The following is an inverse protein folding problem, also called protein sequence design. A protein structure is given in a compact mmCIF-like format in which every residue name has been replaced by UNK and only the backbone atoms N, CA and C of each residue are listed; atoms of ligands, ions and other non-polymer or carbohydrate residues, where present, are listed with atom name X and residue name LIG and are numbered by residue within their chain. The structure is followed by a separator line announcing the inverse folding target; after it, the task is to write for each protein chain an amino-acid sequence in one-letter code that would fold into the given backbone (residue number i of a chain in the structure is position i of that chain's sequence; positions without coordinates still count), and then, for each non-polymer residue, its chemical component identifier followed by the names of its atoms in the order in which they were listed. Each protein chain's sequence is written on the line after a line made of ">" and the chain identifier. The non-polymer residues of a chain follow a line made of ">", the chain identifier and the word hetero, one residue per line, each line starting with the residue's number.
data_IF_776512446093
#
_entry.id   IF_776512446093
#
_cell.length_a   1.000
_cell.length_b   1.000
_cell.length_c   1.000
_cell.angle_alpha   90.00
_cell.angle_beta   90.00
_cell.angle_gamma   90.00
#
_symmetry.space_group_name_H-M   'P 1'
#
loop_
_entity.id
_entity.type
_entity.pdbx_description
1 polymer ?
#
# COMPACT_ATOMS: atom_id res chain seq x y z
N UNK A 1 10.29 -10.82 8.06
CA UNK A 1 10.55 -9.22 8.75
C UNK A 1 11.53 -8.39 8.46
N UNK A 2 13.00 -8.92 7.68
CA UNK A 2 13.81 -8.11 7.59
C UNK A 2 12.97 -7.63 6.02
N UNK A 3 12.71 -8.35 5.30
CA UNK A 3 12.23 -8.11 3.88
C UNK A 3 11.27 -6.87 4.21
N UNK A 4 10.21 -7.16 4.76
CA UNK A 4 9.27 -6.08 4.85
C UNK A 4 9.95 -4.80 5.73
N UNK A 5 10.60 -4.77 6.30
CA UNK A 5 10.75 -3.60 7.32
C UNK A 5 11.95 -2.83 5.69
N UNK A 6 12.87 -4.16 4.76
CA UNK A 6 13.43 -3.01 3.79
C UNK A 6 12.65 -1.97 2.50
N UNK A 7 11.61 -2.92 2.88
CA UNK A 7 10.86 -2.55 1.84
C UNK A 7 9.90 -1.32 2.25
N UNK A 8 9.01 -1.09 3.55
CA UNK A 8 8.62 -0.63 4.07
C UNK A 8 9.33 0.95 4.61
N UNK A 9 10.75 1.13 4.01
CA UNK A 9 11.56 2.33 4.60
C UNK A 9 11.37 3.10 3.66
N UNK A 10 11.91 2.55 1.90
CA UNK A 10 11.81 3.48 0.94
C UNK A 10 10.27 3.86 0.57
N UNK A 11 9.51 2.95 0.74
CA UNK A 11 7.84 3.29 0.58
C UNK A 11 7.70 4.15 1.30
N UNK A 12 7.92 4.08 2.71
CA UNK A 12 7.31 5.32 3.22
C UNK A 12 7.86 6.93 3.07
N UNK A 13 8.88 6.75 3.04
CA UNK A 13 9.87 7.73 2.43
C UNK A 13 8.92 8.35 1.00
N UNK A 14 8.82 7.35 0.11
CA UNK A 14 8.04 8.03 -0.92
C UNK A 14 6.74 8.36 -0.86
N UNK A 15 5.96 8.01 -0.16
CA UNK A 15 4.45 8.53 0.09
C UNK A 15 4.72 9.79 1.04
N UNK A 16 5.93 9.96 1.79
CA UNK A 16 5.73 11.25 2.92
C UNK A 16 6.13 12.16 2.21
N UNK A 17 7.33 12.19 1.05
CA UNK A 17 7.53 13.09 0.22
C UNK A 17 6.02 13.50 -0.50
N UNK A 18 4.84 13.42 -0.09
CA UNK A 18 3.86 13.65 -0.80
C UNK A 18 2.67 14.27 0.62
N UNK A 19 3.66 14.23 1.58
CA UNK A 19 3.37 15.05 2.70
C UNK A 19 2.36 14.22 3.63
N UNK A 20 2.24 14.53 4.90
CA UNK A 20 2.27 13.99 6.15
C UNK A 20 0.23 12.88 6.38
N UNK A 21 -0.21 13.65 5.19
CA UNK A 21 -1.44 13.74 5.15
C UNK A 21 -1.78 12.39 4.23
N UNK A 22 -1.34 12.23 3.67
CA UNK A 22 -1.27 11.47 2.82
C UNK A 22 -0.78 10.29 3.23
N UNK A 23 0.57 9.96 3.97
CA UNK A 23 1.21 8.83 4.62
C UNK A 23 0.20 8.35 6.08
N UNK A 24 -0.24 9.43 6.34
CA UNK A 24 -1.25 8.91 7.70
C UNK A 24 -2.87 8.78 7.42
N UNK A 25 -3.51 8.85 6.09
CA UNK A 25 -4.41 8.48 5.63
C UNK A 25 -4.33 6.86 5.09
N UNK A 26 -2.58 6.20 4.58
CA UNK A 26 -2.64 5.13 4.44
C UNK A 26 -2.70 4.44 5.29
N UNK A 27 -2.34 4.58 6.44
CA UNK A 27 -1.82 4.21 7.59
C UNK A 27 -3.38 4.05 8.21
N UNK A 28 -4.36 5.25 8.02
CA UNK A 28 -5.39 4.90 8.79
C UNK A 28 -6.41 3.69 8.13
N UNK A 29 -6.40 3.83 6.74
CA UNK A 29 -7.28 3.16 5.84
C UNK A 29 -6.77 1.95 6.06
N UNK A 30 -5.91 1.13 5.82
CA UNK A 30 -5.22 0.20 6.44
C UNK A 30 -5.34 -0.63 7.64
N UNK A 31 -5.41 0.27 8.61
CA UNK A 31 -5.41 -0.41 10.04
C UNK A 31 -7.30 -0.72 10.07
N UNK A 32 -8.04 0.35 9.54
CA UNK A 32 -9.62 0.53 9.52
C UNK A 32 -9.85 -1.14 8.17
N UNK A 33 -9.33 -1.41 7.54
CA UNK A 33 -9.47 -2.29 6.89
C UNK A 33 -9.11 -3.72 7.80
N UNK A 34 -7.98 -4.20 8.17
CA UNK A 34 -7.27 -4.99 8.55
C UNK A 34 -7.99 -5.36 9.91
N UNK A 35 -8.34 -4.21 10.91
CA UNK A 35 -9.21 -4.86 11.90
C UNK A 35 -10.26 -5.80 11.38
N UNK A 36 -11.27 -5.71 10.81
CA UNK A 36 -12.06 -6.65 10.58
C UNK A 36 -11.69 -8.01 9.77
N UNK A 37 -10.60 -7.57 9.48
CA UNK A 37 -10.24 -8.60 8.15
C UNK A 37 -9.36 -9.77 9.47
N UNK A 38 -8.81 -9.33 10.53
CA UNK A 38 -8.09 -10.32 11.76
C UNK A 38 -9.01 -10.11 12.86
N UNK A 39 -10.26 -9.94 12.51
CA UNK A 39 -11.30 -10.27 13.50
C UNK A 39 -12.30 -11.93 12.95
N UNK A 40 -12.39 -11.52 11.31
CA UNK A 40 -12.72 -12.91 10.79
C UNK A 40 -12.41 -13.79 9.82
N UNK A 41 -11.06 -13.04 10.32
CA UNK A 41 -9.73 -14.46 9.25
C UNK A 41 -8.56 -14.30 10.19
N UNK A 42 -8.70 -15.25 11.06
CA UNK A 42 -7.77 -15.78 12.10
C UNK A 42 -6.54 -16.21 11.49
N UNK A 43 -6.21 -16.24 10.41
CA UNK A 43 -4.71 -16.65 9.54
C UNK A 43 -3.88 -15.14 10.35
N UNK A 44 -2.42 -15.98 10.28
CA UNK A 44 -1.63 -14.40 10.77
C UNK A 44 -1.38 -13.40 9.83
N UNK A 45 -1.99 -11.95 10.35
CA UNK A 45 -1.69 -10.94 9.62
C UNK A 45 -0.64 -10.44 10.16
N UNK A 46 0.39 -10.36 9.53
CA UNK A 46 1.36 -9.33 10.22
C UNK A 46 1.06 -7.70 9.89
N UNK A 47 0.89 -6.94 10.81
CA UNK A 47 0.71 -5.65 11.21
C UNK A 47 1.21 -4.76 9.53
N UNK A 48 2.74 -4.81 10.18
CA UNK A 48 3.41 -4.42 9.15
C UNK A 48 3.39 -4.45 7.80
N UNK A 49 3.80 -5.98 7.22
CA UNK A 49 3.15 -6.08 6.05
C UNK A 49 2.18 -5.68 5.35
N UNK A 50 0.50 -5.36 6.04
CA UNK A 50 -0.32 -4.57 5.53
C UNK A 50 0.11 -3.66 5.16
N UNK A 51 0.71 -2.77 5.76
CA UNK A 51 0.91 -1.27 5.85
C UNK A 51 1.93 -0.95 4.61
N UNK A 52 2.47 -2.30 4.18
CA UNK A 52 3.80 -2.20 3.30
C UNK A 52 2.89 -2.24 1.96
N UNK A 53 1.69 -2.92 1.77
CA UNK A 53 1.26 -3.19 0.68
C UNK A 53 -0.01 -2.27 0.79
N UNK A 54 -0.25 -1.81 1.42
CA UNK A 54 -0.70 -0.17 1.52
C UNK A 54 0.01 0.99 0.87
N UNK A 55 1.16 0.82 1.33
CA UNK A 55 1.93 2.19 0.67
C UNK A 55 2.15 1.78 -0.82
N UNK A 56 2.23 0.49 -0.77
CA UNK A 56 2.47 0.11 -2.97
C UNK A 56 1.40 0.30 -3.79
N UNK A 57 0.27 0.35 -3.03
CA UNK A 57 -1.25 0.14 -3.19
C UNK A 57 -1.27 1.66 -3.57
N UNK A 58 -1.49 2.50 -2.67
CA UNK A 58 -1.32 4.27 -2.77
C UNK A 58 -0.02 4.50 -4.12
N UNK A 59 0.73 4.20 -3.86
CA UNK A 59 2.14 4.57 -4.64
C UNK A 59 1.49 4.50 -6.52
N UNK A 60 1.31 2.86 -6.47
CA UNK A 60 0.97 2.39 -7.71
C UNK A 60 -0.18 3.07 -8.81
N UNK A 61 -1.65 3.31 -7.58
CA UNK A 61 -2.91 4.70 -8.23
C UNK A 61 -2.50 5.78 -7.90
N UNK A 62 -2.21 6.83 -7.09
CA UNK A 62 -1.59 7.70 -7.55
C UNK A 62 -1.80 8.48 -8.51
N UNK A 63 -0.64 7.73 -9.11
CA UNK A 63 0.13 8.92 -10.72
C UNK A 63 -1.05 8.86 -11.23
N UNK A 64 -1.78 8.01 -11.08
CA UNK A 64 -3.18 7.47 -12.33
C UNK A 64 -4.15 8.46 -12.27
N UNK A 65 -4.46 8.36 -10.37
CA UNK A 65 -5.76 9.37 -10.53
C UNK A 65 -5.34 10.99 -10.52
N UNK A 66 -3.90 11.07 -9.91
CA UNK A 66 -3.40 12.69 -10.77
C UNK A 66 -3.10 12.98 -11.41
N UNK A 67 -2.72 11.83 -12.77
CA UNK A 67 -2.06 12.19 -13.93
C UNK A 67 -1.36 13.05 -14.00
N UNK A 68 -0.28 13.47 -12.52
CA UNK A 68 0.44 14.59 -12.79
C UNK A 68 2.18 13.68 -13.05
N UNK A 69 3.55 14.25 -13.09
CA UNK A 69 4.47 13.80 -13.16
C UNK A 69 4.97 13.57 -12.15
N UNK A 70 5.36 14.21 -11.24
CA UNK A 70 5.80 13.27 -9.99
C UNK A 70 5.01 12.65 -9.28
N UNK A 71 3.48 12.31 -9.27
CA UNK A 71 2.78 10.80 -9.01
C UNK A 71 3.33 9.57 -9.75
N UNK A 72 3.21 10.32 -11.28
CA UNK A 72 3.16 8.71 -12.00
C UNK A 72 4.52 8.68 -12.01
N UNK A 73 6.25 9.11 -11.83
CA UNK A 73 7.45 8.95 -11.30
C UNK A 73 7.36 8.07 -10.08
N UNK A 74 6.74 8.19 -9.46
CA UNK A 74 6.74 7.71 -8.12
C UNK A 74 5.79 6.43 -8.39
N UNK A 75 5.23 6.32 -8.57
CA UNK A 75 4.10 4.52 -9.38
C UNK A 75 4.87 4.08 -9.87
N UNK A 76 5.88 4.36 -11.30
CA UNK A 76 6.50 3.56 -11.42
C UNK A 76 7.88 3.46 -11.22
N UNK A 77 8.19 4.21 -10.05
CA UNK A 77 9.64 3.40 -9.22
C UNK A 77 9.07 2.21 -8.29
N UNK A 78 8.25 2.81 -7.44
CA UNK A 78 7.50 1.26 -6.82
C UNK A 78 7.20 0.28 -7.47
N UNK A 79 6.76 0.30 -8.94
CA UNK A 79 6.68 -0.89 -9.29
C UNK A 79 7.91 -1.40 -9.96
N UNK A 80 8.41 -0.69 -10.02
CA UNK A 80 9.92 -1.28 -11.08
C UNK A 80 10.78 -1.89 -9.50
N UNK A 81 10.37 -1.39 -8.55
CA UNK A 81 11.24 -1.73 -7.32
C UNK A 81 10.85 -3.26 -6.58
N UNK A 82 9.10 -2.82 -6.52
CA UNK A 82 8.70 -3.58 -5.99
C UNK A 82 7.39 -4.46 -6.42
N UNK A 83 6.86 -4.50 -7.74
CA UNK A 83 6.15 -4.81 -8.67
C UNK A 83 5.57 -6.14 -7.83
N UNK A 84 7.07 -6.82 -8.04
CA UNK A 84 7.32 -9.08 -7.76
C UNK A 84 6.34 -8.99 -6.55
N UNK A 85 6.16 -7.72 -5.70
CA UNK A 85 5.28 -8.05 -4.33
C UNK A 85 3.90 -8.41 -4.81
N UNK A 86 2.91 -7.88 -5.38
CA UNK A 86 1.96 -7.82 -6.21
C UNK A 86 1.55 -9.65 -6.58
N UNK A 87 2.50 -10.24 -6.62
CA UNK A 87 2.73 -11.42 -6.59
C UNK A 87 1.85 -12.59 -5.66
N UNK A 88 2.18 -11.80 -4.32
CA UNK A 88 1.63 -12.26 -3.07
C UNK A 88 0.02 -11.55 -2.43
N UNK A 89 -0.92 -11.21 -3.58
CA UNK A 89 -2.02 -10.89 -3.57
C UNK A 89 -2.48 -12.03 -4.02
N UNK A 90 -2.15 -12.35 -4.67
CA UNK A 90 -2.52 -14.01 -5.56
C UNK A 90 -3.07 -14.87 -4.93
N UNK A 91 -3.94 -15.20 -4.70
CA UNK A 91 -4.56 -16.58 -3.44
C UNK A 91 -3.69 -18.17 -4.10
N UNK A 92 -2.99 -18.55 -2.95
CA UNK A 92 -2.85 -19.84 -3.59
C UNK A 92 -1.07 -19.78 -3.87
N UNK A 93 -0.56 -18.65 -3.87
CA UNK A 93 1.22 -18.07 -4.52
C UNK A 93 1.89 -17.72 -3.17
N UNK A 94 1.33 -17.08 -2.38
CA UNK A 94 1.84 -17.01 -1.26
C UNK A 94 2.17 -18.23 -0.45
N UNK A 95 3.48 -18.10 0.84
CA UNK A 95 4.19 -19.49 1.41
C UNK A 95 2.83 -19.86 2.28
N UNK A 96 2.88 -20.96 2.85
CA UNK A 96 2.07 -21.58 3.82
C UNK A 96 1.84 -20.77 5.07
N UNK A 97 0.59 -20.47 5.56
CA UNK A 97 1.11 -19.47 6.84
C UNK A 97 0.69 -18.19 6.33
N UNK A 98 1.00 -17.70 5.66
CA UNK A 98 0.94 -16.56 4.77
C UNK A 98 -0.70 -15.63 4.62
N UNK A 99 -1.26 -15.01 5.20
CA UNK A 99 -2.39 -14.37 4.86
C UNK A 99 -2.55 -14.05 3.71
N UNK A 100 -2.52 -14.13 1.96
CA UNK A 100 -2.97 -13.29 1.56
C UNK A 100 -4.16 -12.21 1.63
N UNK A 101 -4.86 -12.64 2.25
CA UNK A 101 -6.37 -11.62 2.76
C UNK A 101 -5.77 -10.08 3.55
N UNK A 102 -4.48 -10.93 4.20
CA UNK A 102 -3.94 -9.29 5.34
C UNK A 102 -3.25 -8.40 4.21
N UNK A 103 -2.65 -8.87 2.91
CA UNK A 103 -1.91 -8.11 2.12
C UNK A 103 -2.70 -7.78 0.80
N UNK A 104 -4.07 -8.30 0.38
CA UNK A 104 -4.78 -7.85 -0.13
C UNK A 104 -5.79 -6.41 0.64
N UNK A 105 -5.55 -6.95 1.73
CA UNK A 105 -6.59 -5.44 2.48
C UNK A 105 -5.88 -4.62 2.68
N UNK A 106 -4.65 -4.53 3.05
CA UNK A 106 -3.61 -3.15 2.73
C UNK A 106 -3.34 -2.79 2.07
N UNK A 107 -3.48 -3.66 0.51
CA UNK A 107 -3.41 -2.91 -0.47
C UNK A 107 -4.65 -2.34 -1.03
N UNK A 108 -6.27 -2.48 -0.74
CA UNK A 108 -7.07 -2.42 -0.69
C UNK A 108 -7.31 -0.85 0.25
N UNK A 109 -6.38 -0.71 1.40
CA UNK A 109 -6.38 0.16 2.26
C UNK A 109 -5.74 1.50 1.70
N UNK A 110 -4.55 0.94 0.89
CA UNK A 110 -3.72 2.09 0.39
C UNK A 110 -4.43 2.99 -1.03
N UNK A 111 -5.45 1.99 -1.96
CA UNK A 111 -6.23 2.33 -3.35
C UNK A 111 -7.97 3.56 -2.49
N UNK A 112 -7.60 2.98 -1.04
CA UNK A 112 -8.83 4.00 -0.78
C UNK A 112 -8.30 5.35 -0.22
N UNK A 113 -6.87 4.73 0.51
CA UNK A 113 -6.12 5.90 0.31
C UNK A 113 -5.61 7.44 -0.53
N UNK A 114 -5.46 6.25 -1.61
CA UNK A 114 -5.03 7.65 -3.03
C UNK A 114 -6.18 7.57 -3.45
N UNK A 115 -7.44 7.33 -3.64
CA UNK A 115 -8.96 7.80 -3.56
C UNK A 115 -9.10 9.08 -2.92
N UNK A 116 -8.83 8.99 -1.34
CA UNK A 116 -9.27 9.92 -0.46
C UNK A 116 -8.83 11.34 -0.63
N UNK A 117 -7.16 10.75 -0.87
CA UNK A 117 -6.16 12.28 -0.82
C UNK A 117 -5.90 12.68 -2.26
N UNK A 118 -6.69 11.69 -3.15
CA UNK A 118 -5.64 12.93 -4.66
C UNK A 118 -5.87 13.90 -4.74
N UNK A 119 -5.10 14.53 -5.51
CA UNK A 119 -5.47 16.27 -5.73
C UNK A 119 -5.76 16.11 -7.35
N UNK A 120 -6.76 17.06 -7.86
CA UNK A 120 -7.37 17.11 -8.91
C UNK A 120 -6.25 17.87 -10.06
N UNK A 121 -6.05 17.20 -11.33
CA UNK A 121 -5.06 17.84 -12.38
C UNK A 121 -5.65 18.96 -12.25
N UNK A 122 -3.99 19.97 -12.26
CA UNK A 122 -4.31 21.31 -12.50
C UNK A 122 -4.33 22.31 -11.33
N UNK A 123 -4.87 21.50 -10.02
CA UNK A 123 -4.10 21.79 -8.54
C UNK A 123 -3.20 22.03 -8.11
N UNK A 124 -2.64 22.59 -7.48
CA UNK A 124 -1.13 23.50 -6.62
C UNK A 124 -1.87 22.08 -5.31
#
# INVERSE_FOLDING_TARGET
>A
LISNSLAFLPLSWLVLSRGMRDYLSVWLSVLLINIPVALFWPARSHGLSGVVYGLLGYLLLIGWLERRIVPILLGLLSLWLYGSALFALIPGVSPAGVSWVGHAGGFLGGVLAATAVQRQPGAS
#
